data_IF_335483229785
#
_entry.id   IF_335483229785
#
_cell.length_a   1.000
_cell.length_b   1.000
_cell.length_c   1.000
_cell.angle_alpha   90.00
_cell.angle_beta   90.00
_cell.angle_gamma   90.00
#
_symmetry.space_group_name_H-M   'P 1'
#
loop_
_entity.id
_entity.type
_entity.pdbx_description
1 polymer ?
#
# COMPACT_ATOMS: atom_id res chain seq x y z
N UNK A 1 -5.19 -0.30 13.12
CA UNK A 1 -4.76 -1.50 12.16
C UNK A 1 -3.18 -0.92 12.73
N UNK A 2 -2.38 -1.78 12.79
CA UNK A 2 -0.89 -1.85 12.59
C UNK A 2 -0.03 -2.84 11.62
N UNK A 3 0.81 -2.05 10.91
CA UNK A 3 1.29 -3.04 10.22
C UNK A 3 2.82 -2.34 9.81
N UNK A 4 4.48 -3.58 9.65
CA UNK A 4 5.47 -3.48 9.55
C UNK A 4 6.36 -3.91 8.13
N UNK A 5 6.82 -3.02 7.27
CA UNK A 5 7.13 -3.54 6.37
C UNK A 5 8.43 -4.77 6.80
N UNK A 6 9.21 -4.34 7.99
CA UNK A 6 9.94 -6.05 8.17
C UNK A 6 9.41 -7.02 8.56
N UNK A 7 8.24 -7.17 8.96
CA UNK A 7 7.29 -8.26 9.42
C UNK A 7 5.60 -7.90 8.16
N UNK A 8 6.01 -8.36 6.78
CA UNK A 8 5.10 -7.70 6.24
C UNK A 8 3.79 -8.81 5.84
N UNK A 9 4.03 -9.64 6.64
CA UNK A 9 2.90 -11.30 6.64
C UNK A 9 1.90 -11.04 7.78
N UNK A 10 2.37 -10.15 8.93
CA UNK A 10 1.45 -9.48 9.58
C UNK A 10 1.09 -8.72 10.32
N UNK A 11 -0.44 -8.09 10.27
CA UNK A 11 -1.68 -6.84 10.53
C UNK A 11 -1.40 -6.98 11.75
N UNK A 12 -1.75 -5.81 12.85
CA UNK A 12 -2.44 -6.36 14.17
C UNK A 12 -3.46 -5.65 13.54
N UNK A 13 -5.26 -6.06 14.11
CA UNK A 13 -6.00 -5.00 14.56
C UNK A 13 -6.85 -4.90 15.88
N UNK A 14 -6.87 -4.15 15.99
CA UNK A 14 -6.74 -3.91 17.55
C UNK A 14 -8.48 -2.87 17.25
N UNK A 15 -9.72 -3.56 17.58
CA UNK A 15 -10.58 -3.11 18.09
C UNK A 15 -11.26 -2.90 19.25
N UNK A 16 -11.11 -1.44 19.48
CA UNK A 16 -12.04 -0.76 21.01
C UNK A 16 -12.86 -2.08 21.51
N UNK A 17 -12.63 -2.26 22.95
CA UNK A 17 -13.39 -3.44 23.72
C UNK A 17 -13.55 -4.75 22.86
N UNK A 18 -12.28 -5.02 22.13
CA UNK A 18 -12.31 -6.65 22.10
C UNK A 18 -10.80 -6.97 22.24
N UNK A 19 -10.37 -8.61 22.16
CA UNK A 19 -8.92 -9.37 22.31
C UNK A 19 -8.61 -8.30 20.58
N UNK A 20 -6.91 -8.20 21.01
CA UNK A 20 -6.14 -7.85 19.82
C UNK A 20 -6.30 -8.98 18.27
N UNK A 21 -6.27 -8.81 17.33
CA UNK A 21 -6.41 -9.87 16.03
C UNK A 21 -4.64 -9.96 15.23
N UNK A 22 -4.47 -10.89 15.05
CA UNK A 22 -3.51 -10.92 13.80
C UNK A 22 -4.14 -11.46 12.56
N UNK A 23 -3.71 -10.55 11.81
CA UNK A 23 -4.28 -10.87 10.60
C UNK A 23 -2.66 -11.57 9.84
N UNK A 24 -3.00 -12.53 9.11
CA UNK A 24 -2.13 -12.88 8.56
C UNK A 24 -1.84 -13.12 7.06
N UNK A 25 -0.73 -13.27 6.40
CA UNK A 25 -1.13 -13.13 4.51
C UNK A 25 -1.91 -14.42 4.22
N UNK A 26 -2.68 -14.55 3.64
CA UNK A 26 -3.28 -15.52 3.11
C UNK A 26 -3.54 -16.52 4.12
N UNK A 27 -4.04 -15.64 5.07
CA UNK A 27 -4.77 -16.29 6.10
C UNK A 27 -6.81 -16.42 5.72
N UNK A 28 -7.38 -16.62 7.05
CA UNK A 28 -8.93 -16.87 6.63
C UNK A 28 -9.78 -15.90 6.45
N UNK A 29 -9.04 -14.69 6.87
CA UNK A 29 -9.73 -13.39 6.76
C UNK A 29 -9.71 -12.64 5.23
N UNK A 30 -9.20 -13.36 4.07
CA UNK A 30 -9.06 -13.57 2.73
C UNK A 30 -10.53 -12.62 2.50
N UNK A 31 -10.81 -12.12 1.72
CA UNK A 31 -11.95 -11.80 1.57
C UNK A 31 -11.68 -11.87 -0.92
N UNK A 32 -12.58 -12.02 -1.06
CA UNK A 32 -13.36 -12.52 -2.88
C UNK A 32 -12.67 -11.08 -3.00
N UNK A 33 -12.31 -11.19 -4.34
CA UNK A 33 -12.09 -10.11 -4.99
C UNK A 33 -10.36 -9.45 -4.98
N UNK A 34 -9.63 -9.98 -4.17
CA UNK A 34 -7.87 -9.58 -3.84
C UNK A 34 -7.53 -9.70 -5.06
N UNK A 35 -7.21 -8.28 -5.33
CA UNK A 35 -6.00 -8.51 -6.83
C UNK A 35 -4.69 -8.90 -6.24
N UNK A 36 -4.24 -8.46 -5.02
CA UNK A 36 -2.92 -9.32 -4.74
C UNK A 36 -2.77 -10.75 -5.08
N UNK A 37 -1.87 -11.24 -5.85
CA UNK A 37 -1.86 -12.75 -5.85
C UNK A 37 -0.42 -13.26 -4.29
N UNK A 38 -0.84 -14.42 -4.06
CA UNK A 38 -0.09 -15.12 -3.40
C UNK A 38 0.65 -16.06 -4.26
N UNK A 39 1.63 -16.35 -3.87
CA UNK A 39 2.70 -16.60 -4.73
C UNK A 39 3.23 -18.23 -3.92
N UNK A 40 3.23 -17.95 -2.38
CA UNK A 40 3.80 -19.29 -1.78
C UNK A 40 2.61 -19.86 -0.49
N UNK A 41 2.00 -20.43 -0.12
CA UNK A 41 0.89 -21.26 0.80
C UNK A 41 1.25 -19.96 2.13
N UNK A 42 0.87 -19.83 2.56
CA UNK A 42 -0.09 -19.69 4.13
C UNK A 42 1.26 -20.07 5.06
N UNK A 43 1.80 -19.20 5.80
CA UNK A 43 3.22 -19.87 7.00
C UNK A 43 4.68 -19.66 5.76
N UNK A 44 4.68 -19.40 4.24
CA UNK A 44 5.73 -19.38 3.84
C UNK A 44 5.94 -17.67 3.89
N UNK A 45 7.15 -16.77 4.07
CA UNK A 45 7.27 -15.94 4.40
C UNK A 45 7.05 -14.97 2.49
N UNK A 46 6.41 -14.00 2.82
CA UNK A 46 6.89 -13.23 1.28
C UNK A 46 7.36 -11.98 2.01
N UNK A 47 8.32 -11.16 0.91
CA UNK A 47 8.31 -9.77 1.01
C UNK A 47 8.43 -8.98 0.12
N UNK A 48 9.45 -8.13 0.34
CA UNK A 48 9.83 -6.61 -0.68
C UNK A 48 9.82 -7.16 -2.25
N UNK A 49 10.68 -8.29 -2.30
CA UNK A 49 10.67 -8.75 -3.79
C UNK A 49 9.20 -8.96 -4.51
N UNK A 50 8.50 -9.90 -3.39
CA UNK A 50 7.07 -10.19 -4.07
C UNK A 50 5.71 -9.14 -4.40
N UNK A 51 6.40 -8.42 -3.22
CA UNK A 51 5.44 -7.06 -3.16
C UNK A 51 6.31 -6.02 -4.35
N UNK A 52 7.42 -6.04 -4.73
CA UNK A 52 7.77 -5.77 -5.82
C UNK A 52 7.45 -5.84 -7.38
N UNK A 53 7.44 -7.40 -7.27
CA UNK A 53 7.21 -8.25 -8.69
C UNK A 53 5.98 -8.29 -8.69
N UNK A 54 4.59 -8.15 -7.79
CA UNK A 54 3.39 -7.57 -7.97
C UNK A 54 3.12 -6.77 -8.38
N UNK A 55 3.37 -5.24 -8.11
CA UNK A 55 3.55 -3.83 -8.86
C UNK A 55 3.93 -4.18 -10.20
N UNK A 56 5.21 -4.93 -10.57
CA UNK A 56 5.30 -5.11 -12.27
C UNK A 56 4.47 -6.07 -12.92
N UNK A 57 4.34 -6.95 -12.09
CA UNK A 57 2.77 -7.77 -12.94
C UNK A 57 1.73 -6.83 -13.53
N UNK A 58 1.37 -6.22 -12.56
CA UNK A 58 -0.03 -5.71 -12.42
C UNK A 58 0.23 -4.71 -13.41
N UNK A 59 1.37 -3.53 -13.51
CA UNK A 59 1.65 -2.90 -14.84
C UNK A 59 1.50 -3.51 -15.92
N UNK A 60 2.64 -4.96 -16.27
CA UNK A 60 2.23 -5.41 -17.26
C UNK A 60 0.96 -5.95 -17.78
N UNK A 61 0.13 -6.39 -17.12
CA UNK A 61 -1.24 -6.47 -17.18
C UNK A 61 -2.21 -5.15 -17.88
N UNK A 62 -1.77 -4.50 -16.88
CA UNK A 62 -2.92 -3.42 -17.95
C UNK A 62 -1.84 -3.08 -18.92
N UNK A 63 -1.00 -2.86 -19.61
CA UNK A 63 0.11 -2.49 -20.69
C UNK A 63 -0.42 -3.88 -21.92
N UNK A 64 -0.84 -4.81 -21.24
CA UNK A 64 -0.76 -5.80 -22.40
C UNK A 64 -2.99 -5.79 -22.30
N UNK A 65 -3.98 -4.88 -21.69
CA UNK A 65 -5.21 -4.71 -21.98
C UNK A 65 -5.42 -6.21 -21.75
N UNK A 66 -5.28 -7.11 -20.25
CA UNK A 66 -6.05 -7.79 -19.20
C UNK A 66 -7.28 -7.59 -18.77
N UNK A 67 -8.08 -8.44 -19.14
CA UNK A 67 -9.71 -7.93 -18.55
C UNK A 67 -9.71 -7.54 -17.34
N UNK A 68 -9.23 -7.37 -16.47
CA UNK A 68 -8.68 -6.87 -15.42
C UNK A 68 -8.18 -5.37 -15.08
N UNK A 69 -7.60 -5.09 -16.18
CA UNK A 69 -6.73 -4.17 -16.36
C UNK A 69 -7.45 -2.55 -15.91
N UNK A 70 -8.87 -2.63 -15.89
CA UNK A 70 -9.23 -1.12 -15.15
C UNK A 70 -9.50 -1.13 -14.03
N UNK A 71 -9.28 -2.41 -12.90
CA UNK A 71 -9.24 -2.64 -11.94
C UNK A 71 -8.14 -2.30 -11.51
N UNK A 72 -7.15 -2.46 -11.65
CA UNK A 72 -5.72 -2.88 -11.52
C UNK A 72 -4.99 -1.36 -12.02
N UNK A 73 -5.93 -0.65 -12.42
CA UNK A 73 -5.22 0.78 -12.31
C UNK A 73 -6.09 1.58 -11.46
N UNK A 74 -6.41 1.19 -10.99
CA UNK A 74 -7.00 2.09 -9.70
C UNK A 74 -6.41 2.10 -8.33
N UNK A 75 -5.49 0.73 -8.29
CA UNK A 75 -4.54 0.24 -6.73
C UNK A 75 -3.23 0.79 -7.62
N UNK A 76 -3.10 0.66 -8.70
CA UNK A 76 -1.21 1.26 -9.02
C UNK A 76 -1.35 2.50 -8.86
N UNK A 77 -0.13 3.00 -8.41
CA UNK A 77 0.32 4.55 -7.98
C UNK A 77 0.42 5.14 -9.29
N UNK A 78 0.13 5.85 -9.42
CA UNK A 78 -0.48 7.36 -10.82
C UNK A 78 0.03 8.55 -10.90
N UNK A 79 0.12 9.18 -11.87
CA UNK A 79 1.00 10.66 -11.79
C UNK A 79 0.34 11.69 -10.56
N UNK A 80 -0.96 11.59 -10.34
CA UNK A 80 -1.45 12.31 -9.07
C UNK A 80 -0.96 11.90 -7.98
N UNK A 81 -0.75 10.66 -7.36
CA UNK A 81 0.40 10.52 -6.12
C UNK A 81 1.45 10.80 -6.74
N UNK A 82 2.33 10.79 -7.47
CA UNK A 82 3.09 11.19 -7.23
C UNK A 82 3.37 12.70 -7.30
N UNK A 83 2.77 13.33 -7.90
CA UNK A 83 2.36 15.01 -7.20
C UNK A 83 1.80 15.62 -6.39
N UNK A 84 1.04 14.50 -5.78
CA UNK A 84 0.86 14.75 -4.12
C UNK A 84 2.25 14.02 -3.18
N UNK A 85 3.13 13.53 -3.46
CA UNK A 85 4.14 13.28 -2.71
C UNK A 85 5.09 14.69 -2.98
N UNK A 86 4.95 14.98 -4.16
CA UNK A 86 6.35 16.14 -4.37
C UNK A 86 5.45 17.57 -3.68
N UNK A 87 4.22 17.68 -3.35
CA UNK A 87 3.57 18.85 -2.45
C UNK A 87 3.70 18.44 -1.02
N UNK A 88 3.84 17.21 -0.71
CA UNK A 88 3.92 16.95 1.03
C UNK A 88 5.80 17.26 0.95
N UNK A 89 6.29 16.82 -0.05
CA UNK A 89 7.82 17.21 0.38
C UNK A 89 7.94 18.61 0.57
N UNK A 90 7.52 19.44 -0.28
CA UNK A 90 7.95 20.90 -0.57
C UNK A 90 7.34 21.20 0.57
N UNK A 91 5.93 21.02 1.22
CA UNK A 91 5.58 21.28 2.42
C UNK A 91 6.17 21.69 3.83
N UNK A 92 6.81 20.23 3.71
CA UNK A 92 7.26 19.56 5.11
C UNK A 92 8.57 20.02 5.18
N UNK A 93 9.63 20.80 3.97
CA UNK A 93 10.70 21.41 4.08
C UNK A 93 10.30 23.06 4.27
N UNK A 94 8.87 23.59 3.81
CA UNK A 94 8.84 24.79 4.23
C UNK A 94 8.06 24.87 5.29
N UNK A 95 7.48 24.25 5.91
CA UNK A 95 7.25 23.96 7.72
C UNK A 95 8.57 24.00 8.28
N UNK A 96 9.51 23.66 7.85
CA UNK A 96 10.89 22.76 8.58
C UNK A 96 11.70 24.38 8.49
N UNK A 97 11.67 25.13 7.44
CA UNK A 97 12.69 26.34 6.75
C UNK A 97 11.68 27.41 8.32
N UNK A 98 10.67 27.15 8.30
CA UNK A 98 9.95 28.39 8.97
C UNK A 98 9.45 27.75 10.71
N UNK A 99 10.22 27.40 11.25
CA UNK A 99 9.96 26.93 12.34
C UNK A 99 8.55 26.17 12.44
N UNK A 100 8.96 25.09 11.64
CA UNK A 100 7.86 24.03 12.13
C UNK A 100 6.29 24.37 12.28
N UNK A 101 5.61 25.75 11.15
CA UNK A 101 4.47 25.79 10.66
C UNK A 101 3.83 25.01 10.49
N UNK A 102 2.26 25.20 10.71
CA UNK A 102 1.58 24.22 9.40
C UNK A 102 1.50 24.83 8.09
N UNK A 103 1.44 24.20 7.50
CA UNK A 103 1.20 24.56 5.76
C UNK A 103 0.26 23.82 5.59
N UNK A 104 -0.65 24.26 4.08
CA UNK A 104 -1.96 23.91 3.29
C UNK A 104 -1.05 23.13 2.11
N UNK A 105 -1.35 22.01 2.19
CA UNK A 105 -1.09 21.40 0.56
C UNK A 105 -1.34 21.72 -0.61
N UNK A 106 -3.00 22.56 -0.17
CA UNK A 106 -3.56 23.08 -1.76
C UNK A 106 -2.75 24.23 -1.78
N UNK A 107 -2.21 25.21 -0.79
CA UNK A 107 -1.81 26.61 -1.38
C UNK A 107 -0.03 25.99 -2.16
N UNK A 108 0.23 24.73 -2.24
CA UNK A 108 1.40 24.40 -2.75
C UNK A 108 1.18 23.81 -3.83
#
# INVERSE_FOLDING_TARGET
>A
MHWRQENPNFATFNKVGKPNQIITRGGPIQQDGLLAKLRIPPGHPEGFLEAFAQIYTDLADVIQGSDNSEEIKIILPNENDGLQIMKFINASVNSSKNNSIWKDLSSI
#
